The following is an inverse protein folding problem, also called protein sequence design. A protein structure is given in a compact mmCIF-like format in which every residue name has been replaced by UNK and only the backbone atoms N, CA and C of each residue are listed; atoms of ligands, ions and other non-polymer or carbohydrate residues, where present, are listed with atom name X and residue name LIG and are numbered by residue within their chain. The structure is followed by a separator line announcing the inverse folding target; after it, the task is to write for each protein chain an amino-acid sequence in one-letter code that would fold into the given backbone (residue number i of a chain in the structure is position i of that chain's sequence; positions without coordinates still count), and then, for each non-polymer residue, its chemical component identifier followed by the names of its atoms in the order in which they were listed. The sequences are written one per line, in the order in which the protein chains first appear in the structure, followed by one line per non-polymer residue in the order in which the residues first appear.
data_IF_607208748297
#
_entry.id   IF_607208748297
#
_cell.length_a   1.000
_cell.length_b   1.000
_cell.length_c   1.000
_cell.angle_alpha   90.00
_cell.angle_beta   90.00
_cell.angle_gamma   90.00
#
_symmetry.space_group_name_H-M   'P 1'
#
loop_
_entity.id
_entity.type
_entity.pdbx_description
1 polymer ?
#
# COMPACT_ATOMS: atom_id res chain seq x y z
N UNK A 1 -6.37 -22.06 23.46
CA UNK A 1 -6.98 -21.54 22.01
C UNK A 1 -6.36 -19.45 22.12
N UNK A 2 -5.17 -19.25 21.40
CA UNK A 2 -4.67 -17.66 21.61
C UNK A 2 -4.84 -16.89 20.49
N UNK A 3 -6.07 -16.01 20.35
CA UNK A 3 -5.53 -14.93 18.91
C UNK A 3 -4.35 -14.11 19.37
N UNK A 4 -3.77 -14.26 18.07
CA UNK A 4 -2.31 -13.28 18.01
C UNK A 4 -2.79 -12.07 17.21
N UNK A 5 -3.09 -11.30 17.75
CA UNK A 5 -3.46 -9.52 17.30
C UNK A 5 -1.73 -9.04 17.00
N UNK A 6 -2.39 -9.15 15.51
CA UNK A 6 -1.52 -8.05 14.65
C UNK A 6 -0.94 -6.79 15.42
N UNK A 7 0.50 -6.49 15.49
CA UNK A 7 0.63 -5.24 16.05
C UNK A 7 0.03 -3.94 15.08
N UNK A 8 -0.76 -3.21 15.66
CA UNK A 8 -1.44 -1.93 15.35
C UNK A 8 -0.57 -0.98 15.20
N UNK A 9 0.36 -0.48 14.00
CA UNK A 9 1.21 0.80 13.68
C UNK A 9 0.63 2.00 14.43
N UNK A 10 1.28 2.71 15.34
CA UNK A 10 0.75 3.78 16.35
C UNK A 10 0.09 4.72 15.68
N UNK A 11 -0.99 4.20 15.64
CA UNK A 11 -2.12 5.27 15.17
C UNK A 11 -2.13 7.11 15.62
N UNK A 12 -1.61 8.39 14.33
CA UNK A 12 -1.75 9.07 14.57
C UNK A 12 -3.04 9.81 15.42
N UNK A 13 -2.94 10.16 16.66
CA UNK A 13 -4.24 10.78 17.28
C UNK A 13 -5.19 11.69 16.29
N UNK A 14 -6.36 11.17 15.92
CA UNK A 14 -7.30 11.58 15.10
C UNK A 14 -7.58 11.53 13.68
N UNK A 15 -6.72 10.19 13.06
CA UNK A 15 -6.79 10.18 11.88
C UNK A 15 -7.17 8.53 11.78
N UNK A 16 -7.53 8.29 12.66
CA UNK A 16 -8.80 6.85 12.46
C UNK A 16 -9.82 6.64 12.59
N UNK A 17 -10.09 7.23 10.98
CA UNK A 17 -11.87 7.11 10.75
C UNK A 17 -12.27 6.40 9.19
N UNK A 18 -12.94 5.35 9.25
CA UNK A 18 -12.97 4.51 8.43
C UNK A 18 -13.07 4.92 6.89
N UNK A 19 -11.99 4.68 6.37
CA UNK A 19 -11.76 4.94 4.82
C UNK A 19 -11.42 3.81 3.77
N UNK A 20 -12.22 3.64 2.87
CA UNK A 20 -11.72 2.55 1.91
C UNK A 20 -11.56 2.84 0.23
N UNK A 21 -10.45 2.30 -0.19
CA UNK A 21 -10.65 2.21 -1.42
C UNK A 21 -10.95 0.82 -2.23
N UNK A 22 -11.27 1.07 -3.81
CA UNK A 22 -12.17 0.03 -4.36
C UNK A 22 -11.34 0.74 -6.18
N UNK A 23 -10.31 -0.36 -6.93
CA UNK A 23 -9.86 -1.32 -6.24
C UNK A 23 -8.72 -0.60 -5.56
N UNK A 24 -8.20 -2.14 -4.50
CA UNK A 24 -6.87 -1.44 -3.74
C UNK A 24 -5.68 -1.40 -4.19
N UNK A 25 -5.77 -2.07 -5.97
CA UNK A 25 -4.51 -1.82 -6.45
C UNK A 25 -5.07 -1.43 -7.85
N UNK A 26 -3.57 -1.43 -8.67
CA UNK A 26 -4.13 -0.94 -9.77
C UNK A 26 -2.63 -0.07 -11.00
N UNK A 27 -2.46 -0.28 -12.16
CA UNK A 27 -1.34 0.75 -12.82
C UNK A 27 -1.92 2.85 -12.69
N UNK A 28 -1.08 3.29 -13.08
CA UNK A 28 -1.30 4.67 -12.95
C UNK A 28 -2.80 4.88 -14.03
N UNK A 29 -3.57 5.78 -13.81
CA UNK A 29 -5.23 5.69 -14.84
C UNK A 29 -6.01 5.10 -14.34
N UNK A 30 -5.75 4.07 -13.08
CA UNK A 30 -6.82 2.96 -12.62
C UNK A 30 -7.34 4.44 -12.13
N UNK A 31 -9.51 3.84 -12.65
CA UNK A 31 -10.01 4.85 -11.65
C UNK A 31 -10.30 4.07 -10.29
N UNK A 32 -10.32 4.48 -9.04
CA UNK A 32 -10.19 4.07 -8.04
C UNK A 32 -11.69 4.93 -6.93
N UNK A 33 -12.63 4.81 -6.18
CA UNK A 33 -13.22 4.73 -5.39
C UNK A 33 -12.77 5.01 -4.62
N UNK A 34 -12.58 6.43 -3.94
CA UNK A 34 -12.21 6.44 -1.89
C UNK A 34 -13.77 6.56 -1.70
N UNK A 35 -14.01 5.87 -0.33
CA UNK A 35 -14.90 6.11 0.62
C UNK A 35 -14.24 6.82 1.95
N UNK A 36 -14.59 7.95 2.66
CA UNK A 36 -14.88 8.09 3.70
C UNK A 36 -16.20 8.24 4.82
N UNK A 37 -16.02 8.42 5.65
CA UNK A 37 -17.10 8.23 7.06
C UNK A 37 -16.70 8.53 8.25
N UNK A 38 -17.48 9.29 9.01
CA UNK A 38 -17.15 9.67 10.41
C UNK A 38 -15.80 10.79 10.19
N UNK A 39 -16.19 11.91 8.84
CA UNK A 39 -15.54 13.17 8.68
C UNK A 39 -16.54 14.60 8.93
N UNK A 40 -15.99 15.55 9.53
CA UNK A 40 -16.65 16.85 9.77
C UNK A 40 -17.45 16.53 8.64
N UNK A 41 -19.05 17.10 8.64
CA UNK A 41 -19.86 17.46 7.37
C UNK A 41 -19.89 18.78 7.09
N UNK A 42 -20.76 18.57 5.95
CA UNK A 42 -20.85 19.71 5.03
C UNK A 42 -19.36 20.36 4.86
N UNK A 43 -18.26 19.72 4.57
CA UNK A 43 -16.53 20.23 4.80
C UNK A 43 -16.11 20.11 3.67
N UNK A 44 -15.54 21.10 3.15
CA UNK A 44 -14.71 20.77 1.65
C UNK A 44 -13.18 19.86 2.51
N UNK A 45 -12.96 19.01 1.82
CA UNK A 45 -11.87 17.80 1.91
C UNK A 45 -11.00 17.20 0.96
N UNK A 46 -9.66 17.50 0.91
CA UNK A 46 -9.15 16.83 -0.14
C UNK A 46 -8.94 15.60 0.16
N UNK A 47 -8.62 15.02 -1.41
CA UNK A 47 -8.65 14.00 -1.61
C UNK A 47 -7.11 13.68 -2.20
N UNK A 48 -5.96 12.93 -1.68
CA UNK A 48 -4.73 12.52 -1.81
C UNK A 48 -3.95 11.67 -2.03
N UNK A 49 -3.06 11.33 -2.60
CA UNK A 49 -1.87 10.30 -2.62
C UNK A 49 -0.95 10.47 -2.48
N UNK A 50 -0.30 9.61 -1.34
CA UNK A 50 1.37 10.09 -1.08
C UNK A 50 1.29 8.46 -0.77
N UNK A 51 2.76 8.38 -0.71
CA UNK A 51 3.63 7.34 -0.81
C UNK A 51 4.58 7.50 0.46
N UNK A 52 4.89 6.86 1.34
CA UNK A 52 5.88 6.65 2.62
C UNK A 52 6.91 7.12 2.44
N UNK A 53 7.31 8.53 2.77
CA UNK A 53 8.73 9.38 2.90
C UNK A 53 8.53 10.35 1.70
N UNK A 54 7.81 10.39 0.94
CA UNK A 54 8.11 10.60 -0.86
C UNK A 54 6.87 11.71 -1.00
N UNK A 55 6.19 12.62 0.42
CA UNK A 55 5.36 13.35 0.01
C UNK A 55 3.69 12.90 -0.79
N UNK A 56 2.91 13.86 -0.74
CA UNK A 56 1.30 13.56 -1.33
C UNK A 56 1.33 14.51 -2.55
N UNK A 57 0.39 14.29 -3.52
CA UNK A 57 -0.61 14.83 -4.33
C UNK A 57 -1.69 15.05 -4.36
N UNK A 58 -2.81 16.59 -3.75
CA UNK A 58 -4.02 16.37 -4.02
C UNK A 58 -4.71 15.53 -5.43
N UNK A 59 -5.60 15.14 -5.57
CA UNK A 59 -6.09 14.88 -6.88
C UNK A 59 -7.35 15.10 -6.64
N UNK A 60 -8.39 15.73 -6.05
CA UNK A 60 -9.67 16.49 -5.87
C UNK A 60 -9.93 16.88 -4.72
N UNK A 61 -11.00 18.03 -4.72
CA UNK A 61 -11.17 18.75 -4.20
C UNK A 61 -12.90 18.36 -3.98
N UNK A 62 -13.70 17.62 -2.89
CA UNK A 62 -15.15 17.06 -2.62
C UNK A 62 -15.97 17.97 -1.14
N UNK A 63 -16.84 18.02 -1.05
CA UNK A 63 -17.61 18.22 -0.13
C UNK A 63 -18.31 17.16 0.67
N UNK A 64 -17.71 16.61 1.99
CA UNK A 64 -18.36 15.95 2.52
C UNK A 64 -20.17 16.19 2.83
N UNK A 65 -20.97 15.13 2.89
CA UNK A 65 -22.32 14.74 3.32
C UNK A 65 -22.79 15.79 4.66
N UNK A 66 -23.78 15.90 4.91
CA UNK A 66 -24.47 16.30 6.15
C UNK A 66 -24.16 15.06 7.26
N UNK A 67 -23.87 14.11 6.87
CA UNK A 67 -23.32 12.79 7.83
C UNK A 67 -22.49 12.74 7.84
N UNK A 68 -21.34 13.41 6.66
CA UNK A 68 -20.19 13.18 7.15
C UNK A 68 -19.32 12.16 6.53
N UNK A 69 -20.01 11.51 5.21
CA UNK A 69 -19.45 10.89 4.70
C UNK A 69 -18.58 11.39 3.37
N UNK A 70 -17.79 10.69 2.47
CA UNK A 70 -17.59 10.86 1.33
C UNK A 70 -17.48 9.35 0.25
N UNK A 71 -17.41 10.20 -0.83
CA UNK A 71 -17.40 8.98 -2.09
C UNK A 71 -16.65 9.96 -3.13
N UNK A 72 -15.63 9.74 -3.47
CA UNK A 72 -14.90 9.99 -4.77
C UNK A 72 -14.46 8.94 -5.33
N UNK A 73 -14.44 9.56 -6.87
CA UNK A 73 -13.76 8.84 -7.96
C UNK A 73 -12.62 9.34 -8.30
N UNK A 74 -11.23 8.97 -8.30
CA UNK A 74 -9.72 9.45 -8.47
C UNK A 74 -9.15 8.63 -9.02
N UNK A 75 -8.79 8.90 -10.27
CA UNK A 75 -7.23 8.27 -11.08
C UNK A 75 -6.06 8.15 -10.47
N UNK A 76 -5.13 6.95 -10.44
CA UNK A 76 -4.26 7.05 -10.21
C UNK A 76 -3.29 8.07 -11.34
N UNK A 77 -2.09 8.82 -10.32
CA UNK A 77 -1.82 9.98 -11.28
C UNK A 77 -0.36 8.81 -11.96
N UNK A 78 0.16 9.40 -12.84
CA UNK A 78 1.23 9.36 -14.01
C UNK A 78 2.56 8.98 -12.91
N UNK A 79 2.84 9.97 -12.38
CA UNK A 79 4.04 9.62 -11.55
C UNK A 79 3.70 8.76 -10.12
N UNK A 80 3.20 8.24 -10.36
CA UNK A 80 2.70 6.61 -9.33
C UNK A 80 3.69 5.32 -9.80
N UNK A 81 4.42 5.37 -9.15
CA UNK A 81 5.21 3.88 -9.04
C UNK A 81 4.70 2.74 -8.70
N UNK A 82 5.06 1.95 -9.50
CA UNK A 82 5.00 0.41 -9.03
C UNK A 82 6.30 -0.16 -8.42
N UNK A 83 7.10 0.80 -8.03
CA UNK A 83 7.93 0.63 -6.79
C UNK A 83 7.42 0.03 -5.09
N UNK A 84 6.98 0.88 -4.83
CA UNK A 84 6.20 1.00 -3.28
C UNK A 84 4.79 1.23 -3.31
N UNK A 85 4.11 0.71 -2.13
CA UNK A 85 2.87 1.01 -2.20
C UNK A 85 2.50 2.28 -1.72
N UNK A 86 1.48 3.05 -1.61
CA UNK A 86 0.72 4.82 -1.70
C UNK A 86 -0.09 4.64 -0.60
N UNK A 87 -0.78 5.84 0.03
CA UNK A 87 -2.18 5.62 0.41
C UNK A 87 -3.15 6.53 -0.02
N UNK A 88 -4.34 6.99 0.26
CA UNK A 88 -4.88 7.81 -0.02
C UNK A 88 -5.47 8.45 1.35
N UNK A 89 -5.41 9.54 1.46
CA UNK A 89 -5.84 10.65 2.40
C UNK A 89 -6.59 11.76 2.22
N UNK A 90 -7.16 11.61 3.64
CA UNK A 90 -8.67 13.09 3.66
C UNK A 90 -8.08 13.83 4.08
N UNK A 91 -7.81 15.19 3.75
CA UNK A 91 -7.24 16.46 4.42
C UNK A 91 -8.87 17.08 4.42
N UNK A 92 -8.60 17.91 5.39
CA UNK A 92 -9.68 19.31 5.80
C UNK A 92 -8.81 20.72 4.46
N UNK A 93 -9.44 21.47 4.83
CA UNK A 93 -8.73 22.49 3.72
C UNK A 93 -7.85 23.17 3.95
N UNK A 94 -7.08 22.85 5.38
CA UNK A 94 -5.07 23.68 5.28
C UNK A 94 -4.70 22.27 5.73
N UNK A 95 -4.63 21.02 4.43
CA UNK A 95 -4.03 20.05 4.63
C UNK A 95 -3.59 19.19 6.34
N UNK A 96 -5.19 19.43 7.10
CA UNK A 96 -4.42 18.87 8.22
C UNK A 96 -5.29 17.30 8.02
N UNK A 97 -4.48 15.96 8.01
CA UNK A 97 -5.19 14.81 7.88
C UNK A 97 -6.23 14.41 8.77
N UNK A 98 -7.19 14.06 8.21
CA UNK A 98 -8.72 13.37 8.68
C UNK A 98 -8.64 11.95 8.69
N UNK A 99 -8.09 11.55 7.55
CA UNK A 99 -8.34 10.26 7.42
C UNK A 99 -7.47 9.45 6.43
N UNK A 100 -7.15 8.30 7.23
CA UNK A 100 -6.18 6.97 5.63
C UNK A 100 -6.65 6.15 5.26
N UNK A 101 -6.49 5.86 4.05
CA UNK A 101 -7.07 4.34 3.96
C UNK A 101 -6.16 3.29 3.88
N UNK A 102 -6.28 1.96 3.77
CA UNK A 102 -5.37 0.74 3.55
C UNK A 102 -4.48 1.41 2.35
N UNK A 103 -3.45 0.65 2.40
CA UNK A 103 -2.89 0.88 1.13
C UNK A 103 -3.26 0.22 -0.14
N UNK A 104 -2.78 1.29 -0.99
CA UNK A 104 -2.85 0.92 -2.62
C UNK A 104 -2.23 0.98 -3.39
N UNK A 105 -1.31 -0.39 -3.83
CA UNK A 105 -0.68 -1.17 -4.53
C UNK A 105 -0.69 -0.71 -5.82
N UNK A 106 0.37 0.38 -6.42
CA UNK A 106 0.73 0.63 -7.69
C UNK A 106 1.11 -0.45 -8.62
N UNK A 107 0.83 -1.00 -9.49
CA UNK A 107 1.13 -1.93 -10.75
C UNK A 107 1.89 -1.53 -11.73
N UNK A 108 2.25 -2.22 -12.76
CA UNK A 108 2.45 -2.51 -13.84
C UNK A 108 1.33 -2.39 -14.65
N UNK A 109 0.93 -2.08 -16.24
CA UNK A 109 0.26 -2.36 -16.92
C UNK A 109 0.08 -3.64 -17.13
N UNK A 110 0.33 -4.57 -16.46
CA UNK A 110 0.54 -5.96 -16.86
C UNK A 110 -0.10 -6.63 -15.46
N UNK A 111 -0.19 -5.70 -14.27
CA UNK A 111 -0.18 -5.98 -12.83
C UNK A 111 0.97 -7.01 -11.81
N UNK A 112 2.07 -6.26 -12.84
CA UNK A 112 3.80 -6.31 -11.81
C UNK A 112 3.63 -5.30 -10.68
N UNK A 113 4.41 -5.65 -9.71
CA UNK A 113 4.98 -4.92 -8.77
C UNK A 113 6.23 -5.07 -8.78
N UNK A 114 7.33 -3.66 -8.29
CA UNK A 114 8.73 -4.27 -8.20
C UNK A 114 8.80 -3.94 -6.30
N UNK A 115 9.55 -4.49 -5.62
CA UNK A 115 9.51 -4.72 -4.25
C UNK A 115 11.18 -4.80 -3.94
N UNK A 116 11.67 -3.82 -3.13
CA UNK A 116 12.52 -4.22 -2.39
C UNK A 116 12.43 -4.37 -0.96
N UNK A 117 13.15 -5.64 -0.41
CA UNK A 117 12.93 -5.82 0.79
C UNK A 117 13.85 -6.85 1.54
N UNK A 118 13.67 -7.41 2.82
CA UNK A 118 14.39 -8.09 3.48
C UNK A 118 13.63 -9.43 3.54
N UNK A 119 14.58 -10.63 3.34
CA UNK A 119 13.86 -11.66 3.74
C UNK A 119 13.69 -12.14 5.32
N UNK A 120 12.48 -12.11 5.52
CA UNK A 120 12.16 -12.98 7.30
C UNK A 120 12.17 -14.34 7.18
N UNK A 121 11.41 -14.92 7.15
CA UNK A 121 11.17 -16.36 6.91
C UNK A 121 11.26 -16.90 5.66
N UNK A 122 11.30 -18.33 5.67
CA UNK A 122 11.96 -18.75 4.71
C UNK A 122 10.99 -20.55 5.08
N UNK A 123 9.95 -20.24 4.60
CA UNK A 123 9.08 -21.67 4.98
C UNK A 123 9.22 -22.74 3.44
N UNK A 124 8.60 -23.59 3.50
CA UNK A 124 8.33 -24.65 2.42
C UNK A 124 7.27 -23.78 1.42
N UNK A 125 7.97 -23.98 0.54
CA UNK A 125 7.26 -23.30 -0.74
C UNK A 125 6.91 -21.52 -0.27
N UNK A 126 6.94 -21.17 0.80
CA UNK A 126 6.23 -19.77 1.29
C UNK A 126 7.55 -18.57 1.88
N UNK A 127 7.61 -17.74 1.41
CA UNK A 127 8.80 -16.72 2.10
C UNK A 127 7.96 -15.43 2.55
N UNK A 128 8.55 -14.87 3.67
CA UNK A 128 7.97 -13.91 3.68
C UNK A 128 9.13 -12.14 3.78
N UNK A 129 9.17 -11.46 3.50
CA UNK A 129 9.65 -10.46 2.98
C UNK A 129 9.20 -9.31 3.49
N UNK A 130 9.51 -8.53 4.41
CA UNK A 130 9.69 -7.38 5.00
C UNK A 130 10.01 -6.26 4.01
N UNK A 131 8.88 -5.69 3.44
CA UNK A 131 10.06 -4.38 1.92
C UNK A 131 9.96 -3.48 3.10
N UNK A 132 10.86 -2.46 2.23
CA UNK A 132 11.10 -0.67 2.83
C UNK A 132 10.28 0.16 2.55
N UNK A 133 9.38 -0.41 2.44
CA UNK A 133 7.95 0.54 2.24
C UNK A 133 7.00 -0.28 3.79
N UNK A 134 7.89 -0.78 4.50
CA UNK A 134 6.91 -1.09 6.18
C UNK A 134 6.18 -2.18 5.75
N UNK A 135 5.77 -2.36 4.73
CA UNK A 135 4.88 -3.83 4.53
C UNK A 135 5.30 -5.01 4.49
N UNK A 136 5.24 -6.55 4.97
CA UNK A 136 5.15 -7.31 4.82
C UNK A 136 4.38 -8.34 3.40
N UNK A 137 5.12 -8.55 2.97
CA UNK A 137 5.07 -9.59 1.80
C UNK A 137 4.75 -11.65 1.93
N UNK A 138 4.04 -11.83 1.15
CA UNK A 138 3.42 -13.28 1.34
C UNK A 138 4.32 -13.69 -0.10
N UNK A 139 5.53 -13.99 -0.20
CA UNK A 139 5.99 -14.83 -1.35
C UNK A 139 5.41 -16.27 -1.58
N UNK A 140 5.14 -16.52 -3.26
CA UNK A 140 5.22 -17.48 -3.62
C UNK A 140 5.56 -17.55 -4.89
N UNK A 141 6.10 -18.65 -5.78
CA UNK A 141 6.84 -19.10 -6.99
C UNK A 141 8.10 -19.23 -7.23
N UNK A 142 8.90 -18.24 -8.26
CA UNK A 142 10.37 -18.42 -8.08
C UNK A 142 11.21 -17.93 -6.98
N UNK A 143 11.50 -18.86 -6.30
CA UNK A 143 12.07 -18.52 -4.50
C UNK A 143 13.33 -19.59 -4.13
N UNK A 144 13.57 -20.70 -5.62
CA UNK A 144 14.76 -21.11 -5.15
C UNK A 144 16.06 -20.05 -5.20
N UNK A 145 16.90 -20.67 -4.03
CA UNK A 145 18.09 -19.99 -3.57
C UNK A 145 18.08 -18.59 -2.79
N UNK A 146 16.90 -18.45 -2.06
CA UNK A 146 16.59 -17.48 -1.01
C UNK A 146 16.39 -17.47 0.03
N UNK A 147 17.48 -17.05 1.21
CA UNK A 147 17.67 -17.43 2.69
C UNK A 147 16.83 -15.86 3.30
N UNK A 148 16.94 -16.52 4.76
CA UNK A 148 17.03 -15.67 5.51
C UNK A 148 17.56 -14.98 5.44
N UNK A 149 17.33 -13.44 5.75
CA UNK A 149 18.38 -12.08 5.81
C UNK A 149 18.81 -12.01 4.34
N UNK A 150 18.60 -12.55 3.29
CA UNK A 150 18.55 -11.92 1.89
C UNK A 150 17.95 -10.33 1.94
N UNK A 151 18.57 -9.91 1.13
CA UNK A 151 17.71 -8.32 0.88
C UNK A 151 18.23 -8.44 -0.82
N UNK A 152 16.36 -8.41 -1.14
CA UNK A 152 15.61 -8.52 -2.59
C UNK A 152 15.10 -7.41 -3.18
N UNK A 153 15.57 -7.41 -4.50
CA UNK A 153 14.84 -6.51 -5.38
C UNK A 153 13.86 -7.46 -6.44
N UNK A 154 12.72 -7.66 -5.76
CA UNK A 154 11.64 -8.39 -6.50
C UNK A 154 10.93 -7.72 -7.79
N UNK A 155 10.42 -8.28 -8.95
CA UNK A 155 9.40 -8.56 -9.48
C UNK A 155 8.27 -9.48 -9.21
N UNK A 156 6.98 -9.36 -9.29
CA UNK A 156 5.83 -10.23 -8.90
C UNK A 156 4.74 -9.46 -9.17
N UNK A 157 3.93 -10.65 -9.07
CA UNK A 157 2.15 -10.02 -9.29
C UNK A 157 1.46 -10.18 -8.02
N UNK A 158 0.62 -9.46 -8.02
CA UNK A 158 -0.52 -9.28 -6.76
C UNK A 158 -1.23 -10.33 -6.86
N UNK A 159 -2.05 -11.39 -5.94
CA UNK A 159 -2.58 -12.20 -5.72
C UNK A 159 -3.89 -11.98 -4.82
N UNK A 160 -5.11 -12.23 -4.78
CA UNK A 160 -5.69 -12.12 -4.41
C UNK A 160 -5.80 -12.83 -2.93
N UNK A 161 -5.84 -13.92 -2.93
CA UNK A 161 -5.73 -15.02 -2.05
C UNK A 161 -4.02 -15.69 -2.23
N UNK A 162 -3.70 -16.55 -0.89
CA UNK A 162 -2.17 -17.22 -1.42
C UNK A 162 -2.59 -18.07 0.07
N UNK A 163 -1.76 -19.54 -0.25
CA UNK A 163 -1.89 -20.64 1.32
C UNK A 163 -0.85 -19.97 2.89
N UNK A 164 -0.11 -19.35 1.67
CA UNK A 164 0.67 -18.49 2.91
C UNK A 164 0.38 -17.44 4.06
N UNK A 165 0.86 -17.76 5.14
CA UNK A 165 0.22 -16.76 6.14
C UNK A 165 0.84 -15.22 6.03
N UNK A 166 -0.45 -14.42 6.19
CA UNK A 166 0.08 -13.39 6.48
C UNK A 166 1.26 -12.00 5.59
N UNK A 167 0.49 -10.88 5.23
CA UNK A 167 1.15 -10.32 4.68
C UNK A 167 0.39 -10.13 2.74
N UNK A 168 0.49 -8.68 2.28
CA UNK A 168 0.04 -9.22 0.85
C UNK A 168 0.79 -10.31 0.09
N UNK A 169 -0.08 -10.63 -0.65
CA UNK A 169 0.08 -12.20 -1.49
C UNK A 169 0.65 -11.86 -2.87
N UNK A 170 1.95 -12.08 -3.09
CA UNK A 170 1.87 -11.86 -4.28
C UNK A 170 3.30 -13.45 -5.10
N UNK A 171 2.95 -13.40 -6.22
CA UNK A 171 3.90 -15.15 -6.92
C UNK A 171 5.17 -13.84 -7.74
N UNK A 172 6.19 -14.15 -6.69
CA UNK A 172 7.49 -13.36 -7.66
C UNK A 172 7.31 -14.01 -8.73
N UNK A 173 7.76 -13.84 -9.77
CA UNK A 173 8.46 -14.04 -11.34
C UNK A 173 10.04 -14.03 -11.57
N UNK A 174 10.81 -13.09 -11.07
CA UNK A 174 11.81 -12.78 -10.64
C UNK A 174 12.14 -12.16 -9.72
N UNK A 175 13.78 -12.21 -9.13
CA UNK A 175 14.27 -11.65 -8.01
C UNK A 175 16.28 -11.78 -8.27
N UNK A 176 16.51 -10.37 -7.68
CA UNK A 176 18.01 -10.74 -7.61
C UNK A 176 18.29 -9.95 -6.72
N UNK A 177 19.32 -10.55 -5.80
CA UNK A 177 20.21 -10.19 -4.38
C UNK A 177 20.36 -8.74 -4.83
N UNK A 178 19.76 -7.71 -3.70
CA UNK A 178 20.14 -6.17 -3.85
C UNK A 178 21.22 -6.29 -2.99
N UNK A 179 22.12 -5.29 -4.38
CA UNK A 179 23.51 -5.01 -3.48
C UNK A 179 23.42 -3.43 -3.59
N UNK A 180 23.02 -2.81 -2.77
CA UNK A 180 23.12 -1.16 -2.60
C UNK A 180 24.76 -0.35 -3.34
N UNK A 181 24.60 0.06 -4.41
CA UNK A 181 26.40 1.18 -4.78
C UNK A 181 26.78 1.22 -3.70
N UNK A 182 28.12 0.99 -3.67
CA UNK A 182 29.35 1.58 -2.75
C UNK A 182 29.41 2.83 -2.97
N UNK A 183 29.11 3.71 -1.60
CA UNK A 183 29.02 4.97 -1.54
C UNK A 183 30.21 5.47 -1.63
N UNK A 184 30.26 6.53 -2.50
CA UNK A 184 31.41 7.63 -2.80
C UNK A 184 32.53 7.86 -1.33
#
# INVERSE_FOLDING_TARGET
MAQQTTPADPAVPGVDRPTSVTPWSGPPGTEVTVRGELLPAITPVHVALGGTRTGFEALTLALTTRWGELEEMVAIPDWARNDRAHRFIIFDAYFSPLATSALFHVTGPDGTILRIGRVAEVHEGCVALDGDDDQRYSLTGALEGISVGDRLELEAVILEETPCAGGVPVRVTDFQRFSPAPRP
#
